data_IF_657866262713
#
_entry.id   IF_657866262713
#
_cell.length_a   1.000
_cell.length_b   1.000
_cell.length_c   1.000
_cell.angle_alpha   90.00
_cell.angle_beta   90.00
_cell.angle_gamma   90.00
#
_symmetry.space_group_name_H-M   'P 1'
#
loop_
_entity.id
_entity.type
_entity.pdbx_description
1 polymer ?
#
# COMPACT_ATOMS: atom_id res chain seq x y z
N UNK A 1 -19.98 -13.26 -20.75
CA UNK A 1 -19.01 -13.48 -19.19
C UNK A 1 -18.08 -14.49 -19.31
N UNK A 2 -18.51 -16.01 -20.29
CA UNK A 2 -17.98 -17.11 -20.12
C UNK A 2 -16.37 -16.83 -21.03
N UNK A 3 -16.79 -15.92 -21.98
CA UNK A 3 -15.40 -16.11 -22.82
C UNK A 3 -14.41 -15.13 -22.67
N UNK A 4 -14.64 -13.70 -21.68
CA UNK A 4 -14.23 -12.83 -21.22
C UNK A 4 -13.43 -13.56 -20.32
N UNK A 5 -14.05 -14.30 -19.06
CA UNK A 5 -13.52 -15.05 -18.57
C UNK A 5 -12.35 -16.08 -18.61
N UNK A 6 -12.34 -16.91 -19.53
CA UNK A 6 -11.77 -18.02 -20.38
C UNK A 6 -10.51 -17.08 -20.69
N UNK A 7 -10.78 -15.90 -20.95
CA UNK A 7 -9.50 -15.30 -22.07
C UNK A 7 -7.99 -14.35 -20.99
N UNK A 8 -9.10 -14.18 -19.76
CA UNK A 8 -8.37 -13.60 -18.81
C UNK A 8 -7.83 -14.90 -17.80
N UNK A 9 -8.98 -15.84 -17.53
CA UNK A 9 -8.03 -17.28 -17.47
C UNK A 9 -6.86 -17.66 -18.21
N UNK A 10 -6.78 -17.81 -19.28
CA UNK A 10 -5.76 -17.90 -20.41
C UNK A 10 -4.69 -17.06 -20.14
N UNK A 11 -4.41 -15.97 -20.00
CA UNK A 11 -3.53 -14.77 -19.98
C UNK A 11 -2.74 -14.99 -18.41
N UNK A 12 -3.94 -15.29 -17.70
CA UNK A 12 -2.92 -15.64 -16.27
C UNK A 12 -2.32 -16.61 -16.00
N UNK A 13 -2.92 -18.37 -16.47
CA UNK A 13 -2.25 -19.55 -16.76
C UNK A 13 -0.75 -18.79 -17.62
N UNK A 14 -0.66 -18.62 -18.58
CA UNK A 14 -0.01 -18.63 -19.39
C UNK A 14 1.23 -18.11 -18.91
N UNK A 15 0.94 -16.28 -18.06
CA UNK A 15 1.48 -15.59 -17.35
C UNK A 15 2.44 -16.13 -16.15
N UNK A 16 1.99 -17.01 -15.65
CA UNK A 16 2.76 -18.28 -14.36
C UNK A 16 3.23 -19.02 -15.09
N UNK A 17 3.19 -19.77 -15.91
CA UNK A 17 3.90 -20.80 -16.71
C UNK A 17 5.47 -20.32 -17.37
N UNK A 18 5.17 -18.97 -18.04
CA UNK A 18 6.10 -18.34 -18.62
C UNK A 18 7.27 -18.42 -18.16
N UNK A 19 7.34 -18.11 -16.67
CA UNK A 19 9.40 -18.18 -16.68
C UNK A 19 9.80 -20.03 -16.90
N UNK A 20 9.12 -20.80 -16.05
CA UNK A 20 9.23 -22.37 -16.05
C UNK A 20 9.55 -23.18 -17.23
N UNK A 21 8.74 -22.53 -18.34
CA UNK A 21 8.67 -22.91 -19.78
C UNK A 21 10.12 -22.38 -20.56
N UNK A 22 10.34 -21.05 -20.41
CA UNK A 22 11.48 -20.40 -20.41
C UNK A 22 13.16 -21.03 -20.27
N UNK A 23 13.08 -21.74 -18.80
CA UNK A 23 13.77 -22.24 -18.34
C UNK A 23 13.98 -23.75 -18.56
N UNK A 24 12.88 -24.17 -19.12
CA UNK A 24 13.14 -25.70 -19.77
C UNK A 24 13.44 -25.57 -21.26
N UNK A 25 13.37 -24.49 -22.06
CA UNK A 25 14.03 -24.40 -23.14
C UNK A 25 15.74 -23.72 -23.51
N UNK A 26 15.89 -23.06 -22.23
CA UNK A 26 16.92 -22.38 -22.36
C UNK A 26 17.82 -22.73 -20.53
N UNK A 27 18.77 -22.86 -20.37
CA UNK A 27 18.36 -23.63 -18.83
C UNK A 27 19.15 -22.45 -17.99
N UNK A 28 20.04 -21.38 -18.74
CA UNK A 28 20.64 -20.51 -18.23
C UNK A 28 20.20 -18.99 -18.69
N UNK A 29 18.64 -18.93 -19.19
CA UNK A 29 18.06 -17.56 -19.42
C UNK A 29 18.02 -16.84 -17.98
N UNK A 30 18.04 -16.03 -18.29
CA UNK A 30 18.03 -14.57 -16.85
C UNK A 30 16.32 -14.41 -17.10
N UNK A 31 15.75 -14.98 -15.74
CA UNK A 31 14.63 -14.72 -15.59
C UNK A 31 14.16 -13.71 -14.05
N UNK A 32 15.13 -13.45 -13.95
CA UNK A 32 15.20 -12.36 -12.65
C UNK A 32 13.77 -10.93 -12.96
N UNK A 33 14.00 -10.60 -14.35
CA UNK A 33 12.61 -9.61 -14.14
C UNK A 33 10.98 -10.13 -14.06
N UNK A 34 11.15 -11.69 -14.07
CA UNK A 34 9.47 -12.20 -13.67
C UNK A 34 9.87 -12.51 -12.41
N UNK A 35 10.71 -12.66 -11.35
CA UNK A 35 10.19 -12.86 -10.15
C UNK A 35 10.37 -11.20 -9.69
N UNK A 36 10.90 -10.31 -10.29
CA UNK A 36 11.32 -9.03 -9.44
C UNK A 36 10.08 -8.17 -8.97
N UNK A 37 8.84 -8.74 -10.15
CA UNK A 37 7.91 -7.80 -10.16
C UNK A 37 6.78 -8.87 -9.22
N UNK A 38 6.70 -9.86 -9.19
CA UNK A 38 6.66 -10.70 -8.27
C UNK A 38 6.62 -10.61 -6.36
N UNK A 39 7.89 -10.08 -5.98
CA UNK A 39 9.03 -9.70 -5.14
C UNK A 39 8.52 -8.28 -4.47
N UNK A 40 7.96 -7.35 -5.34
CA UNK A 40 7.71 -6.25 -5.11
C UNK A 40 7.12 -5.78 -3.78
N UNK A 41 6.00 -6.81 -3.20
CA UNK A 41 5.36 -6.99 -1.58
C UNK A 41 6.18 -6.49 -0.76
N UNK A 42 7.60 -7.52 -0.77
CA UNK A 42 8.25 -7.92 0.55
C UNK A 42 9.12 -6.25 0.86
N UNK A 43 9.37 -5.54 -0.22
CA UNK A 43 9.60 -4.43 0.14
C UNK A 43 8.65 -3.03 0.15
N UNK A 44 8.54 -2.74 1.45
CA UNK A 44 7.67 -1.84 1.98
C UNK A 44 8.74 -0.33 1.30
N UNK A 45 8.46 -0.35 -0.13
CA UNK A 45 8.44 0.78 -0.74
C UNK A 45 7.64 2.16 0.10
N UNK A 46 7.71 2.59 1.17
CA UNK A 46 7.23 3.90 0.92
C UNK A 46 7.35 4.81 -0.03
N UNK A 47 6.43 4.88 -0.47
CA UNK A 47 6.36 6.32 -1.73
C UNK A 47 6.56 7.15 -0.31
N UNK A 48 7.46 8.08 -0.23
CA UNK A 48 7.15 9.14 0.25
C UNK A 48 6.95 9.61 -0.97
N UNK A 49 5.81 9.90 -1.29
CA UNK A 49 5.67 11.08 -2.30
C UNK A 49 5.49 12.81 -1.69
N UNK A 50 6.73 13.06 -1.75
CA UNK A 50 6.97 14.60 -1.34
C UNK A 50 5.97 15.68 -1.90
N UNK A 51 5.02 15.39 -1.44
CA UNK A 51 3.80 16.67 -2.33
C UNK A 51 4.81 18.00 -2.15
N UNK A 52 5.14 18.42 -2.81
CA UNK A 52 5.32 19.33 -2.72
C UNK A 52 4.62 20.59 -3.47
N UNK A 53 3.37 20.62 -2.38
CA UNK A 53 2.43 21.41 -2.81
C UNK A 53 2.86 23.25 -2.12
N UNK A 54 3.86 23.78 -3.54
CA UNK A 54 3.93 25.16 -3.99
C UNK A 54 2.65 25.64 -3.11
N UNK A 55 2.12 26.32 -1.87
CA UNK A 55 1.39 27.17 -2.02
C UNK A 55 1.31 28.46 -2.38
N UNK A 56 0.25 29.11 -3.55
CA UNK A 56 0.37 30.13 -4.26
C UNK A 56 -0.88 30.60 -3.12
N UNK A 57 -0.85 31.15 -2.54
CA UNK A 57 -1.94 31.87 -1.90
C UNK A 57 -2.68 32.55 -2.77
N UNK A 58 -3.56 31.81 -3.87
CA UNK A 58 -4.70 32.81 -4.06
C UNK A 58 -5.61 32.30 -3.24
N UNK A 59 -6.28 33.64 -2.37
CA UNK A 59 -7.12 33.90 -0.98
C UNK A 59 -8.28 33.66 -2.02
N UNK A 60 -8.62 32.24 -1.97
CA UNK A 60 -10.27 31.93 -2.03
C UNK A 60 -11.00 32.47 -0.73
N UNK A 61 -11.76 33.61 -1.59
CA UNK A 61 -12.73 34.00 -0.61
C UNK A 61 -13.73 33.16 -0.25
N UNK A 62 -13.95 32.63 0.82
CA UNK A 62 -14.73 31.77 1.62
C UNK A 62 -15.99 32.62 1.62
N UNK A 63 -16.87 32.14 0.64
CA UNK A 63 -18.21 33.14 0.68
C UNK A 63 -18.85 32.24 2.13
N UNK A 64 -19.07 33.29 3.18
CA UNK A 64 -19.88 32.90 3.89
C UNK A 64 -20.79 31.58 4.37
N UNK A 65 -19.46 30.90 5.09
CA UNK A 65 -20.37 29.62 5.81
C UNK A 65 -20.70 30.01 7.32
N UNK A 66 -22.11 30.06 7.06
CA UNK A 66 -22.29 30.67 8.53
C UNK A 66 -22.36 29.24 9.01
N UNK A 67 -21.60 29.86 10.69
CA UNK A 67 -20.87 28.62 11.34
C UNK A 67 -21.83 28.29 12.21
N UNK A 68 -22.94 27.55 12.54
CA UNK A 68 -23.39 27.20 13.75
C UNK A 68 -22.36 26.52 14.51
N UNK A 69 -22.81 26.89 16.33
CA UNK A 69 -21.92 26.72 17.10
C UNK A 69 -21.68 25.57 17.27
N UNK A 70 -20.98 24.61 17.03
CA UNK A 70 -20.49 23.29 17.75
C UNK A 70 -20.65 23.21 19.06
N UNK A 71 -21.60 22.51 19.93
CA UNK A 71 -21.76 22.36 21.19
C UNK A 71 -21.65 20.76 21.48
N UNK A 72 -19.97 20.62 21.20
CA UNK A 72 -19.23 19.33 21.69
C UNK A 72 -19.11 19.04 23.38
N UNK A 73 -19.87 18.63 24.16
CA UNK A 73 -19.97 18.72 25.49
C UNK A 73 -19.11 17.86 25.61
N UNK A 74 -19.05 16.60 24.90
CA UNK A 74 -18.31 15.13 25.41
C UNK A 74 -17.44 14.77 24.62
N UNK A 75 -16.27 16.14 24.74
CA UNK A 75 -14.76 15.57 24.23
C UNK A 75 -14.71 14.70 25.37
N UNK A 76 -14.01 13.65 25.42
CA UNK A 76 -13.43 12.40 26.47
C UNK A 76 -13.48 12.01 27.64
N UNK A 77 -14.00 11.09 27.16
CA UNK A 77 -14.40 9.72 28.56
C UNK A 77 -13.60 8.90 28.18
N UNK A 78 -12.36 8.16 27.62
CA UNK A 78 -12.11 7.20 27.38
C UNK A 78 -10.83 7.06 28.18
N UNK A 79 -10.67 6.24 28.98
CA UNK A 79 -9.23 5.47 29.54
C UNK A 79 -8.59 5.60 29.24
N UNK A 80 -7.52 6.35 29.48
CA UNK A 80 -6.34 5.55 28.91
C UNK A 80 -5.44 4.61 29.38
N UNK A 81 -5.87 3.09 28.83
CA UNK A 81 -5.52 2.08 29.28
C UNK A 81 -4.58 2.21 28.63
N UNK A 82 -3.18 2.11 28.93
CA UNK A 82 -2.36 2.30 28.65
C UNK A 82 -0.91 1.74 29.89
N UNK A 83 -1.52 1.03 30.49
CA UNK A 83 -1.15 -0.03 31.22
C UNK A 83 -0.22 -0.89 30.55
N UNK A 84 1.31 -0.77 31.00
CA UNK A 84 2.62 -1.68 30.67
C UNK A 84 2.23 -2.79 29.31
N UNK A 85 2.58 -2.36 28.26
CA UNK A 85 3.13 -2.81 27.18
C UNK A 85 4.71 -2.96 26.85
N UNK A 86 5.24 -2.64 27.95
CA UNK A 86 6.53 -2.48 27.93
C UNK A 86 7.38 -3.24 28.26
N UNK A 87 7.97 -4.71 27.21
CA UNK A 87 8.62 -5.78 27.74
C UNK A 87 9.74 -5.10 27.60
N UNK A 88 10.69 -5.58 28.59
CA UNK A 88 12.33 -4.90 28.32
C UNK A 88 12.88 -6.32 27.64
N UNK A 89 13.65 -5.76 27.11
CA UNK A 89 14.74 -6.42 25.98
C UNK A 89 15.40 -7.74 26.60
N UNK A 90 15.35 -8.93 25.70
CA UNK A 90 15.84 -9.74 26.50
C UNK A 90 17.37 -10.06 27.26
N UNK A 91 17.90 -10.61 28.06
CA UNK A 91 19.12 -10.75 28.56
C UNK A 91 20.43 -11.72 27.42
N UNK A 92 20.69 -11.45 26.72
CA UNK A 92 22.37 -11.99 26.13
C UNK A 92 23.12 -13.04 26.99
N UNK A 93 22.39 -13.97 26.63
CA UNK A 93 23.25 -15.43 27.56
C UNK A 93 24.38 -15.75 26.44
#
# INVERSE_FOLDING_TARGET
MKIIAGIVLFIFVTFLITPTVVCLIEKNTDISVFYGFSEEEHSSKQIKAIFHFDVTYETLQLCDLNSSLIHSENLSKHDKIASKIFIPPPEHV
#
